data_IF_176907754879
#
_entry.id   IF_176907754879
#
_cell.length_a   1.000
_cell.length_b   1.000
_cell.length_c   1.000
_cell.angle_alpha   90.00
_cell.angle_beta   90.00
_cell.angle_gamma   90.00
#
_symmetry.space_group_name_H-M   'P 1'
#
loop_
_entity.id
_entity.type
_entity.pdbx_description
1 polymer ?
#
# COMPACT_ATOMS: atom_id res chain seq x y z
N UNK A 1 1.31 19.20 -9.99
CA UNK A 1 1.21 19.46 -8.82
C UNK A 1 0.94 21.33 -8.95
N UNK A 2 0.04 21.37 -7.79
CA UNK A 2 0.03 22.82 -7.35
C UNK A 2 0.38 23.26 -5.97
N UNK A 3 1.33 24.30 -5.82
CA UNK A 3 1.38 24.48 -4.65
C UNK A 3 0.97 26.19 -4.25
N UNK A 4 0.24 26.21 -3.15
CA UNK A 4 -0.68 27.51 -3.26
C UNK A 4 -0.18 27.87 -1.79
N UNK A 5 0.26 28.88 -1.84
CA UNK A 5 0.34 29.82 -0.53
C UNK A 5 -0.56 31.00 -0.19
N UNK A 6 -0.89 31.35 1.17
CA UNK A 6 -1.87 32.27 1.06
C UNK A 6 -1.32 33.58 1.28
N UNK A 7 -2.23 34.66 0.87
CA UNK A 7 -1.43 36.12 0.47
C UNK A 7 -1.23 36.63 2.40
N UNK A 8 -1.81 36.39 3.19
CA UNK A 8 -1.67 36.90 4.58
C UNK A 8 -1.04 36.23 5.79
N UNK A 9 -1.11 34.72 5.13
CA UNK A 9 -0.18 33.49 6.28
C UNK A 9 1.51 34.38 5.86
N UNK A 10 1.87 34.55 7.17
CA UNK A 10 3.25 34.25 7.03
C UNK A 10 3.69 32.71 6.55
N UNK A 11 5.15 33.13 5.55
CA UNK A 11 6.07 31.94 5.35
C UNK A 11 6.33 30.99 6.77
N UNK A 12 5.84 30.47 7.29
CA UNK A 12 5.70 28.90 7.88
C UNK A 12 6.56 28.18 7.17
N UNK A 13 7.77 28.36 7.24
CA UNK A 13 8.63 27.58 6.10
C UNK A 13 8.05 26.14 5.86
N UNK A 14 6.76 26.41 4.69
CA UNK A 14 6.77 25.15 3.80
C UNK A 14 7.89 24.62 3.57
N UNK A 15 8.31 23.40 3.89
CA UNK A 15 9.76 22.69 3.25
C UNK A 15 9.66 22.34 2.11
N UNK A 16 8.42 21.94 1.79
CA UNK A 16 7.61 21.55 0.20
C UNK A 16 7.58 22.57 -0.92
N UNK A 17 8.80 22.96 -1.20
CA UNK A 17 9.19 23.77 -2.82
C UNK A 17 9.53 22.79 -3.97
N UNK A 18 9.02 23.27 -5.40
CA UNK A 18 9.27 22.81 -6.41
C UNK A 18 10.50 21.88 -6.28
N UNK A 19 11.74 22.70 -6.23
CA UNK A 19 12.55 21.54 -6.36
C UNK A 19 12.64 20.71 -5.44
N UNK A 20 12.66 20.52 -3.85
CA UNK A 20 11.99 19.48 -3.28
C UNK A 20 11.27 18.64 -3.65
N UNK A 21 10.13 19.07 -4.38
CA UNK A 21 8.74 17.71 -4.75
C UNK A 21 9.23 17.44 -6.08
N UNK A 22 10.26 17.39 -6.72
CA UNK A 22 10.64 17.28 -8.31
C UNK A 22 11.44 16.20 -7.69
N UNK A 23 12.81 16.07 -6.81
CA UNK A 23 13.37 15.96 -6.49
C UNK A 23 12.97 14.56 -5.62
N UNK A 24 12.02 14.30 -5.27
CA UNK A 24 11.24 13.56 -3.94
C UNK A 24 10.69 12.73 -5.15
N UNK A 25 9.85 13.63 -6.08
CA UNK A 25 9.45 13.20 -7.50
C UNK A 25 10.21 12.01 -8.11
N UNK A 26 11.57 12.22 -8.52
CA UNK A 26 11.88 11.57 -9.89
C UNK A 26 13.52 10.89 -9.80
N UNK A 27 13.99 11.29 -8.44
CA UNK A 27 15.59 11.43 -8.12
C UNK A 27 15.70 10.69 -7.36
N UNK A 28 16.85 9.40 -7.50
CA UNK A 28 17.28 8.41 -6.88
C UNK A 28 16.24 6.98 -6.56
N UNK A 29 16.49 5.87 -5.77
CA UNK A 29 15.39 4.52 -6.09
C UNK A 29 14.18 4.62 -5.08
N UNK A 30 14.07 5.73 -4.27
CA UNK A 30 13.35 5.72 -3.19
C UNK A 30 12.19 7.05 -3.57
N UNK A 31 12.52 7.65 -4.99
CA UNK A 31 11.23 8.32 -5.11
C UNK A 31 10.02 7.95 -5.86
N UNK A 32 8.90 8.89 -5.52
CA UNK A 32 7.86 8.29 -5.73
C UNK A 32 7.36 7.73 -7.34
N UNK A 33 7.89 8.20 -8.35
CA UNK A 33 7.90 7.64 -9.34
C UNK A 33 8.42 5.96 -9.60
N UNK A 34 9.41 6.34 -9.01
CA UNK A 34 10.25 4.73 -9.28
C UNK A 34 9.19 3.86 -8.22
N UNK A 35 8.81 4.09 -7.01
CA UNK A 35 8.33 3.24 -6.63
C UNK A 35 7.02 3.30 -6.92
N UNK A 36 5.85 4.01 -7.83
CA UNK A 36 5.01 3.05 -8.62
C UNK A 36 5.33 2.86 -9.76
N UNK A 37 6.69 3.01 -10.42
CA UNK A 37 6.61 2.04 -11.66
C UNK A 37 7.57 0.46 -10.87
N UNK A 38 7.59 0.43 -10.37
CA UNK A 38 8.47 -0.58 -9.59
C UNK A 38 7.16 -1.17 -8.87
N UNK A 39 6.33 -1.12 -8.03
CA UNK A 39 5.03 -1.44 -7.49
C UNK A 39 4.02 -2.01 -8.06
N UNK A 40 4.23 -1.12 -9.81
CA UNK A 40 2.77 -1.44 -10.75
C UNK A 40 3.68 -2.61 -12.07
N UNK A 41 4.80 -2.79 -11.75
CA UNK A 41 5.39 -3.03 -12.64
C UNK A 41 5.20 -3.32 -13.85
N UNK A 42 5.68 -1.93 -13.88
CA UNK A 42 5.70 -0.74 -15.31
C UNK A 42 4.23 -0.69 -15.39
N UNK A 43 3.48 -0.70 -14.97
CA UNK A 43 2.10 -0.43 -15.69
C UNK A 43 1.80 1.03 -15.81
N UNK A 44 2.18 1.19 -14.30
CA UNK A 44 1.78 2.91 -13.75
C UNK A 44 3.15 3.93 -14.21
N UNK A 45 3.20 4.61 -14.39
CA UNK A 45 4.38 5.70 -14.91
C UNK A 45 4.22 7.06 -14.43
N UNK A 46 5.42 8.01 -14.21
CA UNK A 46 5.17 8.95 -14.21
C UNK A 46 6.78 9.30 -14.55
N UNK A 47 6.80 10.16 -15.25
CA UNK A 47 7.64 10.86 -16.17
C UNK A 47 7.73 12.41 -15.89
N UNK A 48 9.18 12.84 -15.61
CA UNK A 48 9.55 14.11 -15.28
C UNK A 48 8.72 14.99 -16.54
N UNK A 49 8.85 14.66 -17.94
CA UNK A 49 8.30 15.06 -18.79
C UNK A 49 6.87 15.70 -18.65
N UNK A 50 5.87 14.75 -18.04
CA UNK A 50 4.53 14.58 -18.17
C UNK A 50 3.84 15.70 -16.80
N UNK A 51 5.18 15.95 -15.62
CA UNK A 51 4.86 16.56 -14.86
C UNK A 51 4.65 18.24 -15.04
N UNK A 52 4.23 19.11 -14.12
CA UNK A 52 3.93 20.19 -14.48
C UNK A 52 3.71 20.94 -12.58
N UNK A 53 4.81 21.69 -12.47
CA UNK A 53 4.36 22.52 -11.10
C UNK A 53 3.64 24.18 -11.40
N UNK A 54 2.80 24.10 -10.21
CA UNK A 54 2.30 25.35 -10.58
C UNK A 54 2.20 26.11 -9.10
N UNK A 55 1.87 27.38 -9.54
CA UNK A 55 1.75 28.23 -7.73
C UNK A 55 1.04 29.39 -7.67
N UNK A 56 -0.01 29.45 -7.16
CA UNK A 56 -0.94 29.83 -7.38
C UNK A 56 -1.09 30.65 -5.77
N UNK A 57 -1.32 31.79 -5.63
CA UNK A 57 -1.90 32.70 -4.80
C UNK A 57 -2.90 32.53 -4.32
N UNK A 58 -3.68 32.13 -2.95
CA UNK A 58 -4.86 31.98 -2.62
C UNK A 58 -4.92 33.05 -1.71
N UNK A 59 -6.19 34.34 -2.02
CA UNK A 59 -6.57 35.33 -1.06
C UNK A 59 -6.92 34.97 0.00
N UNK A 60 -6.39 35.73 1.31
CA UNK A 60 -7.21 35.35 2.86
C UNK A 60 -5.77 34.83 3.51
N UNK A 61 -6.47 33.86 4.57
CA UNK A 61 -5.28 33.40 5.52
C UNK A 61 -6.05 32.11 5.34
N UNK A 62 -4.64 31.23 5.65
CA UNK A 62 -5.08 29.39 5.89
C UNK A 62 -5.77 29.37 7.12
N UNK A 63 -6.81 28.24 7.22
CA UNK A 63 -7.63 28.14 8.19
C UNK A 63 -6.77 27.31 9.11
N UNK A 64 -6.62 27.56 10.47
CA UNK A 64 -5.76 27.02 11.55
C UNK A 64 -6.57 26.06 12.21
N UNK A 65 -8.24 25.79 11.98
CA UNK A 65 -9.31 25.10 12.57
C UNK A 65 -9.52 23.47 11.73
N UNK A 66 -8.87 22.42 12.59
CA UNK A 66 -8.51 21.03 12.19
C UNK A 66 -9.54 21.23 11.12
N UNK A 67 -9.14 20.07 9.69
CA UNK A 67 -9.83 20.43 9.04
C UNK A 67 -10.97 19.03 8.51
N UNK A 68 -12.06 19.34 8.57
CA UNK A 68 -13.02 18.52 7.90
C UNK A 68 -13.36 18.21 6.74
N UNK A 69 -13.60 17.24 5.63
CA UNK A 69 -13.76 16.94 4.60
C UNK A 69 -14.60 18.08 3.89
N UNK A 70 -15.53 18.83 4.14
CA UNK A 70 -16.37 19.68 3.86
C UNK A 70 -15.46 21.27 3.55
N UNK A 71 -14.26 21.34 4.22
CA UNK A 71 -13.28 22.42 4.33
C UNK A 71 -12.46 22.44 3.63
N UNK A 72 -11.88 20.92 3.58
CA UNK A 72 -10.79 20.61 2.20
C UNK A 72 -11.50 20.85 0.93
N UNK A 73 -12.87 20.02 0.67
CA UNK A 73 -13.51 20.11 -0.42
C UNK A 73 -13.77 21.59 -0.85
N UNK A 74 -13.99 22.46 0.08
CA UNK A 74 -14.25 23.70 -1.04
C UNK A 74 -12.81 24.76 -0.98
N UNK A 75 -12.09 24.15 -0.20
CA UNK A 75 -10.52 24.63 -0.82
C UNK A 75 -9.99 24.21 -2.20
N UNK A 76 -10.47 22.64 -2.43
CA UNK A 76 -10.06 22.56 -3.70
C UNK A 76 -10.53 22.69 -4.70
N UNK A 77 -12.01 22.88 -4.63
CA UNK A 77 -12.81 23.59 -5.74
C UNK A 77 -12.32 25.51 -6.06
N UNK A 78 -11.97 26.08 -5.09
CA UNK A 78 -11.11 27.42 -4.80
C UNK A 78 -9.94 27.17 -5.98
N UNK A 79 -9.15 26.30 -5.55
CA UNK A 79 -7.92 26.06 -6.06
C UNK A 79 -7.32 26.13 -7.60
N UNK A 80 -8.46 24.74 -7.63
CA UNK A 80 -8.66 24.35 -9.45
C UNK A 80 -9.71 25.78 -10.08
N UNK A 81 -10.22 26.27 -9.43
CA UNK A 81 -10.25 27.51 -10.10
C UNK A 81 -9.80 28.32 -10.32
N UNK A 82 -9.29 28.71 -9.81
CA UNK A 82 -7.43 30.06 -9.94
C UNK A 82 -6.74 28.88 -10.70
N UNK A 83 -6.68 27.89 -10.63
CA UNK A 83 -5.92 27.14 -11.80
C UNK A 83 -5.88 27.38 -13.37
N UNK A 84 -7.38 27.56 -13.33
CA UNK A 84 -7.64 27.69 -14.91
C UNK A 84 -7.55 28.84 -15.43
N UNK A 85 -8.00 29.68 -14.37
CA UNK A 85 -7.83 31.50 -14.47
C UNK A 85 -6.64 31.71 -14.72
N UNK A 86 -5.51 31.05 -13.94
CA UNK A 86 -3.94 30.82 -14.63
C UNK A 86 -3.84 29.83 -15.79
N UNK A 87 -4.55 29.31 -16.51
CA UNK A 87 -3.86 28.97 -17.72
C UNK A 87 -3.94 27.93 -17.27
N UNK A 88 -3.92 27.24 -16.75
CA UNK A 88 -3.66 25.43 -16.53
C UNK A 88 -5.29 25.03 -15.64
N UNK A 89 -5.86 24.47 -16.94
CA UNK A 89 -6.74 23.14 -16.89
C UNK A 89 -6.18 21.88 -15.84
N UNK A 90 -6.73 22.05 -14.47
CA UNK A 90 -5.98 20.08 -13.95
C UNK A 90 -7.19 19.33 -14.35
N UNK A 91 -7.52 19.13 -15.29
CA UNK A 91 -8.54 18.27 -15.96
C UNK A 91 -7.87 17.40 -17.09
N UNK A 92 -6.80 17.96 -17.81
CA UNK A 92 -5.87 17.60 -18.47
C UNK A 92 -4.46 16.93 -18.19
N UNK A 93 -5.15 16.83 -16.72
CA UNK A 93 -3.59 15.69 -15.95
C UNK A 93 -4.51 14.45 -15.59
N UNK A 94 -3.97 13.29 -15.70
CA UNK A 94 -4.86 12.50 -14.56
C UNK A 94 -4.70 12.50 -13.26
N UNK A 95 -3.89 12.88 -12.50
CA UNK A 95 -3.61 13.31 -11.55
C UNK A 95 -2.85 14.69 -10.87
N UNK A 96 -3.96 15.39 -9.84
CA UNK A 96 -3.55 17.06 -9.04
C UNK A 96 -2.81 16.62 -7.64
N UNK A 97 -1.73 16.74 -7.75
CA UNK A 97 -1.04 16.90 -6.34
C UNK A 97 -0.95 18.57 -6.03
N UNK A 98 -1.85 18.40 -4.94
CA UNK A 98 -2.70 20.05 -4.04
C UNK A 98 -1.46 20.15 -2.90
N UNK A 99 -0.50 21.15 -2.79
CA UNK A 99 0.76 21.37 -1.83
C UNK A 99 0.23 22.40 -1.02
N UNK A 100 0.08 22.06 0.59
CA UNK A 100 -0.33 23.31 1.13
C UNK A 100 0.30 24.05 1.88
N UNK A 101 0.56 25.05 2.30
CA UNK A 101 1.61 25.69 3.28
C UNK A 101 1.49 25.18 4.91
N UNK A 102 2.59 25.28 5.35
CA UNK A 102 2.58 25.06 6.74
C UNK A 102 1.58 25.49 7.51
N UNK A 103 1.09 24.60 8.83
CA UNK A 103 -0.43 25.04 9.79
C UNK A 103 -1.65 24.96 8.86
N UNK A 104 -2.22 24.98 7.52
CA UNK A 104 -3.33 24.46 7.47
C UNK A 104 -3.90 23.16 8.05
N UNK A 105 -5.05 23.34 8.15
CA UNK A 105 -5.39 22.63 8.86
C UNK A 105 -5.21 22.61 10.73
N UNK A 106 -4.34 23.37 11.53
CA UNK A 106 -3.87 23.11 12.33
C UNK A 106 -2.40 21.76 12.19
N UNK A 107 -2.32 21.33 10.92
CA UNK A 107 -1.04 20.55 11.41
C UNK A 107 0.05 21.31 10.86
N UNK A 108 1.17 21.21 11.35
CA UNK A 108 2.78 21.77 11.18
C UNK A 108 3.31 20.85 11.27
N UNK A 109 4.42 20.35 12.01
CA UNK A 109 5.69 20.00 12.20
C UNK A 109 5.11 17.83 12.32
N UNK A 110 4.04 18.12 13.05
CA UNK A 110 3.53 16.49 13.31
C UNK A 110 2.53 15.84 12.96
N UNK A 111 1.56 16.29 11.69
CA UNK A 111 0.78 15.86 11.23
C UNK A 111 0.92 15.21 9.70
N UNK A 112 1.14 13.94 9.92
CA UNK A 112 0.93 13.23 8.53
C UNK A 112 -0.60 12.81 8.07
N UNK A 113 -0.86 13.29 7.01
CA UNK A 113 -2.47 13.23 6.10
C UNK A 113 -2.47 14.18 5.23
N UNK A 114 -1.68 12.95 4.10
CA UNK A 114 -2.20 13.45 2.99
C UNK A 114 -4.46 13.20 2.78
N UNK A 115 -4.63 13.48 1.95
CA UNK A 115 -6.20 13.04 1.34
C UNK A 115 -6.12 12.53 0.31
N UNK A 116 -6.50 11.90 -0.35
CA UNK A 116 -7.23 11.46 -1.86
C UNK A 116 -8.54 11.98 -2.01
N UNK A 117 -8.75 12.77 -2.94
CA UNK A 117 -10.50 13.07 -3.65
C UNK A 117 -10.56 11.96 -4.33
N UNK A 118 -11.99 11.39 -4.78
CA UNK A 118 -12.24 10.45 -5.55
C UNK A 118 -11.90 11.33 -6.87
N UNK A 119 -11.26 10.13 -8.05
CA UNK A 119 -11.84 10.44 -9.18
C UNK A 119 -13.09 10.75 -9.89
N UNK A 120 -12.93 11.44 -10.51
CA UNK A 120 -14.75 11.55 -11.05
C UNK A 120 -14.49 12.41 -12.46
N UNK A 121 -14.88 11.58 -13.57
CA UNK A 121 -14.99 11.87 -14.61
C UNK A 121 -14.72 13.46 -15.06
N UNK A 122 -15.44 14.07 -13.77
CA UNK A 122 -15.50 15.68 -14.28
C UNK A 122 -14.42 16.16 -13.22
N UNK A 123 -13.25 15.46 -12.70
CA UNK A 123 -12.14 16.53 -12.04
C UNK A 123 -11.19 15.19 -12.33
N UNK A 124 -10.01 16.03 -12.00
CA UNK A 124 -8.52 15.22 -12.00
C UNK A 124 -8.48 14.07 -11.11
N UNK A 125 -8.08 13.17 -10.47
CA UNK A 125 -7.89 12.73 -9.50
C UNK A 125 -6.77 13.31 -8.54
N UNK A 126 -7.24 13.94 -7.50
CA UNK A 126 -6.72 14.88 -7.01
C UNK A 126 -6.36 14.27 -5.15
N UNK A 127 -4.97 14.82 -4.79
CA UNK A 127 -4.51 14.61 -3.60
C UNK A 127 -3.88 15.51 -2.97
N UNK A 128 -3.99 15.35 -1.91
CA UNK A 128 -3.49 16.47 -0.60
C UNK A 128 -2.66 16.45 -0.27
N UNK A 129 -1.61 17.69 -0.01
CA UNK A 129 0.05 16.99 0.91
C UNK A 129 -0.37 18.16 1.84
N UNK A 130 -0.16 18.01 3.43
CA UNK A 130 0.01 19.32 3.75
C UNK A 130 1.19 18.52 5.42
N UNK A 131 1.35 19.72 6.09
CA UNK A 131 2.75 19.30 7.25
C UNK A 131 3.76 19.31 6.41
N UNK A 132 5.26 18.73 7.63
CA UNK A 132 6.66 18.62 7.23
C UNK A 132 6.70 17.38 6.45
N UNK A 133 5.79 16.99 5.99
CA UNK A 133 6.13 15.73 5.39
C UNK A 133 5.34 15.34 4.35
N UNK A 134 4.76 17.07 3.45
CA UNK A 134 3.75 16.79 2.34
C UNK A 134 4.94 16.55 0.82
N UNK A 135 5.86 16.53 1.12
CA UNK A 135 7.19 16.34 0.05
C UNK A 135 7.61 14.72 0.27
N UNK A 136 7.58 14.08 1.18
CA UNK A 136 8.18 13.00 1.62
C UNK A 136 7.79 11.50 0.24
N UNK A 137 8.49 11.15 -0.55
CA UNK A 137 8.43 10.14 -0.97
C UNK A 137 6.99 9.08 -0.63
N UNK A 138 7.35 8.83 0.38
CA UNK A 138 6.23 7.59 0.73
C UNK A 138 4.95 8.17 1.12
N UNK A 139 4.51 9.84 1.53
CA UNK A 139 3.57 10.27 1.84
C UNK A 139 2.80 10.65 0.52
N UNK A 140 3.61 11.00 -0.45
CA UNK A 140 3.13 10.91 -1.72
C UNK A 140 2.86 9.38 -2.60
N UNK A 141 3.51 8.64 -2.01
CA UNK A 141 3.34 7.31 -2.62
C UNK A 141 1.82 7.06 -2.11
N UNK A 142 1.89 7.11 -0.91
CA UNK A 142 0.56 6.34 -0.20
C UNK A 142 -1.15 6.75 -0.68
N UNK A 143 -1.04 8.71 -0.38
CA UNK A 143 -2.05 9.20 -1.41
C UNK A 143 -2.64 9.06 -2.85
N UNK A 144 -1.21 8.96 -3.80
CA UNK A 144 -1.24 8.61 -4.91
C UNK A 144 -1.99 7.55 -5.28
N UNK A 145 -1.90 6.18 -4.07
CA UNK A 145 -2.10 5.05 -4.15
C UNK A 145 -4.05 4.91 -3.96
N UNK A 146 -3.99 6.04 -3.37
CA UNK A 146 -6.01 6.04 -2.88
C UNK A 146 -6.51 6.69 -4.54
N UNK A 147 -5.97 7.43 -5.22
CA UNK A 147 -5.94 7.66 -6.24
C UNK A 147 -6.56 6.51 -7.74
N UNK A 148 -5.98 5.44 -7.24
CA UNK A 148 -5.65 3.90 -7.85
C UNK A 148 -6.79 3.08 -6.99
N UNK A 149 -7.48 3.49 -6.25
CA UNK A 149 -8.73 3.01 -4.96
C UNK A 149 -7.82 1.88 -4.09
N UNK A 150 -6.54 2.31 -3.75
CA UNK A 150 -5.92 1.37 -3.00
C UNK A 150 -6.68 1.81 -1.60
N UNK A 151 -6.52 0.91 -0.66
CA UNK A 151 -7.16 1.55 0.66
C UNK A 151 -6.11 1.13 1.82
N UNK A 152 -6.21 1.49 3.03
CA UNK A 152 -5.17 1.35 4.22
C UNK A 152 -4.95 -0.04 4.39
N UNK A 153 -3.80 -0.42 4.81
CA UNK A 153 -3.26 -2.01 5.44
C UNK A 153 -2.86 -1.76 6.47
N UNK A 154 -3.51 -1.92 7.68
CA UNK A 154 -3.76 -1.98 8.87
C UNK A 154 -3.09 -3.31 9.77
N UNK A 155 -2.34 -2.85 10.55
CA UNK A 155 -1.85 -4.15 11.36
C UNK A 155 -1.56 -3.67 12.85
N UNK A 156 -1.05 -4.99 13.71
CA UNK A 156 -0.85 -4.27 15.21
C UNK A 156 0.40 -3.75 14.91
N UNK A 157 -0.34 -2.18 16.35
CA UNK A 157 0.97 -0.83 16.48
C UNK A 157 1.68 -1.60 17.40
N UNK A 158 2.63 -0.61 17.56
CA UNK A 158 3.82 -1.02 18.49
C UNK A 158 3.11 -0.95 20.03
N UNK A 159 2.05 -0.10 20.07
CA UNK A 159 1.51 -0.57 21.56
C UNK A 159 0.09 -1.33 21.86
N UNK A 160 0.32 -2.55 20.89
CA UNK A 160 -0.09 -3.78 20.65
C UNK A 160 -1.64 -3.36 20.83
N UNK A 161 -2.19 -1.91 19.82
CA UNK A 161 -3.15 -1.93 19.51
C UNK A 161 -3.48 -2.32 17.68
N UNK A 162 -4.39 -2.77 17.31
CA UNK A 162 -4.53 -2.47 15.89
C UNK A 162 -4.59 -0.62 14.72
N UNK A 163 -4.07 -0.94 14.17
CA UNK A 163 -3.99 0.58 13.70
C UNK A 163 -4.17 0.54 12.11
N UNK A 164 -4.36 1.17 11.38
CA UNK A 164 -4.65 0.93 9.78
C UNK A 164 -3.34 1.57 9.10
N UNK A 165 -2.48 2.16 10.16
CA UNK A 165 -1.15 2.85 9.44
C UNK A 165 -0.08 1.69 10.63
N UNK A 166 -0.71 0.44 10.57
CA UNK A 166 0.66 0.10 11.41
C UNK A 166 0.95 -1.44 10.54
N UNK A 167 1.00 -1.40 9.40
CA UNK A 167 1.63 -2.32 8.10
C UNK A 167 2.74 -1.62 7.69
N UNK A 168 3.88 -1.75 8.22
CA UNK A 168 5.17 -1.40 8.00
C UNK A 168 5.59 -1.70 6.41
N UNK A 169 4.98 -2.98 6.27
CA UNK A 169 5.39 -3.66 5.10
C UNK A 169 4.89 -3.60 3.63
N UNK A 170 3.37 -2.54 4.04
CA UNK A 170 2.57 -1.55 2.42
C UNK A 170 2.94 -0.40 2.94
N UNK A 171 2.79 0.09 1.60
CA UNK A 171 2.99 1.66 1.08
C UNK A 171 1.31 1.98 1.96
N UNK A 172 0.68 1.46 2.21
CA UNK A 172 -0.95 1.71 2.20
C UNK A 172 -1.14 1.60 3.77
N UNK A 173 -0.29 0.77 4.42
CA UNK A 173 -0.16 0.29 5.61
C UNK A 173 1.31 1.44 6.51
N UNK A 174 1.78 2.10 5.82
CA UNK A 174 3.09 3.17 6.93
C UNK A 174 3.29 4.31 5.77
N UNK A 175 3.57 5.43 6.87
CA UNK A 175 4.49 6.19 6.40
C UNK A 175 5.69 6.43 6.58
N UNK A 176 6.45 5.33 7.06
CA UNK A 176 7.66 5.28 8.02
C UNK A 176 8.43 4.06 7.51
N UNK A 177 8.28 3.42 6.22
CA UNK A 177 9.32 2.27 5.52
C UNK A 177 9.27 3.07 4.10
N UNK A 178 10.49 2.89 3.57
CA UNK A 178 11.02 3.75 2.62
C UNK A 178 11.03 2.50 1.48
N UNK A 179 11.16 1.49 2.29
CA UNK A 179 11.31 -0.12 1.20
C UNK A 179 9.90 -0.61 1.38
N UNK A 180 8.93 0.00 1.83
CA UNK A 180 7.36 -0.62 1.47
C UNK A 180 6.65 -0.86 0.23
N UNK A 181 6.16 -1.65 -0.33
CA UNK A 181 5.95 -1.31 -1.43
C UNK A 181 4.31 -1.82 -1.22
N UNK A 182 3.28 -1.60 -2.02
CA UNK A 182 1.55 -1.51 -2.46
C UNK A 182 1.47 -3.44 -1.71
N UNK A 183 0.87 -3.52 -1.18
CA UNK A 183 0.75 -4.63 -0.75
C UNK A 183 -0.49 -5.41 -1.83
N UNK A 184 -0.05 -7.16 -2.29
CA UNK A 184 -0.90 -7.96 -2.77
C UNK A 184 -2.07 -7.94 -3.47
N UNK A 185 -3.48 -7.15 -2.18
CA UNK A 185 -4.02 -7.20 -2.36
C UNK A 185 -4.73 -5.12 -3.13
N UNK A 186 -3.56 -4.68 -2.70
CA UNK A 186 -3.59 -3.19 -3.46
C UNK A 186 -2.98 -3.73 -5.15
N UNK A 187 -2.08 -4.62 -4.91
CA UNK A 187 -1.88 -5.08 -6.31
C UNK A 187 -2.52 -5.29 -7.84
N UNK A 188 -3.55 -6.42 -6.40
CA UNK A 188 -4.63 -7.37 -7.38
C UNK A 188 -5.84 -6.42 -8.01
N UNK A 189 -6.12 -5.33 -6.80
CA UNK A 189 -7.02 -3.92 -7.11
C UNK A 189 -6.96 -3.25 -8.52
N UNK A 190 -5.77 -2.83 -8.34
CA UNK A 190 -5.26 -2.04 -9.11
C UNK A 190 -5.15 -3.07 -10.52
N UNK A 191 -5.17 -3.85 -11.09
CA UNK A 191 -4.63 -4.99 -12.16
C UNK A 191 -3.72 -5.21 -12.56
N UNK A 192 -2.46 -4.99 -11.21
CA UNK A 192 -1.11 -5.20 -11.46
C UNK A 192 -0.52 -6.53 -10.77
N UNK A 193 -1.28 -7.34 -10.17
CA UNK A 193 -0.93 -8.73 -9.89
C UNK A 193 -1.13 -9.93 -11.64
N UNK A 194 -0.25 -10.30 -11.95
CA UNK A 194 0.21 -11.33 -12.89
C UNK A 194 -0.99 -12.52 -12.25
N UNK A 195 -2.03 -13.27 -13.56
CA UNK A 195 -2.28 -13.98 -13.15
C UNK A 195 -1.38 -15.32 -12.80
N UNK A 196 -0.29 -15.50 -12.89
CA UNK A 196 0.78 -16.46 -12.95
C UNK A 196 0.90 -16.03 -11.37
N UNK A 197 0.87 -15.04 -10.27
CA UNK A 197 1.01 -15.11 -9.27
C UNK A 197 -0.28 -15.21 -8.19
N UNK A 198 -1.19 -15.50 -8.64
CA UNK A 198 -2.43 -15.31 -8.25
C UNK A 198 -2.74 -16.93 -8.23
N UNK A 199 -3.26 -17.43 -6.88
CA UNK A 199 -4.08 -18.74 -6.68
C UNK A 199 -5.38 -18.44 -5.86
N UNK A 200 -5.98 -19.17 -6.19
CA UNK A 200 -7.45 -19.01 -4.79
C UNK A 200 -7.62 -20.54 -4.94
N UNK A 201 -7.70 -20.77 -3.61
CA UNK A 201 -7.79 -22.12 -2.51
C UNK A 201 -9.43 -22.52 -2.79
N UNK A 202 -9.59 -23.78 -3.53
CA UNK A 202 -11.04 -24.20 -3.56
C UNK A 202 -11.50 -25.37 -2.31
N UNK A 203 -12.53 -24.78 -1.86
CA UNK A 203 -12.65 -25.86 -0.52
C UNK A 203 -12.47 -27.79 -1.48
N UNK A 204 -12.17 -28.35 -0.05
CA UNK A 204 -11.76 -29.59 -0.68
C UNK A 204 -10.71 -29.87 -1.63
N UNK A 205 -9.68 -29.38 -2.37
CA UNK A 205 -8.59 -29.30 -2.78
C UNK A 205 -8.03 -29.88 -2.37
N UNK A 206 -7.54 -30.07 -0.85
CA UNK A 206 -6.95 -30.26 0.40
C UNK A 206 -5.38 -29.56 0.49
N UNK A 207 -4.22 -30.00 -0.30
CA UNK A 207 -2.90 -29.79 -0.12
C UNK A 207 -2.82 -28.78 -1.17
N UNK A 208 -2.36 -27.04 -0.85
CA UNK A 208 -2.06 -26.53 -2.22
C UNK A 208 -0.90 -26.39 -1.74
N UNK A 209 0.57 -26.63 -2.69
CA UNK A 209 1.88 -26.24 -2.98
C UNK A 209 1.70 -25.02 -4.00
N UNK A 210 2.28 -23.49 -3.28
CA UNK A 210 2.12 -22.40 -4.40
C UNK A 210 3.61 -21.94 -4.24
N UNK A 211 4.29 -22.12 -5.59
CA UNK A 211 5.69 -22.20 -5.38
C UNK A 211 5.86 -20.51 -5.19
N UNK A 212 6.73 -19.98 -4.48
CA UNK A 212 7.68 -18.66 -4.00
C UNK A 212 8.23 -18.42 -4.95
N UNK A 213 8.11 -17.23 -6.24
CA UNK A 213 9.27 -16.68 -7.25
C UNK A 213 9.86 -16.23 -6.36
N UNK A 214 11.65 -15.89 -6.82
CA UNK A 214 12.72 -15.54 -6.20
C UNK A 214 12.91 -14.26 -6.60
N UNK A 215 13.06 -13.24 -6.12
CA UNK A 215 13.39 -11.83 -6.79
C UNK A 215 15.40 -12.33 -6.97
N UNK A 216 15.33 -12.07 -8.57
CA UNK A 216 16.69 -12.30 -8.82
C UNK A 216 17.18 -10.78 -8.70
N UNK A 217 18.13 -10.63 -8.15
CA UNK A 217 19.27 -9.28 -8.04
C UNK A 217 18.99 -8.35 -8.61
N UNK A 218 17.86 -7.94 -9.64
CA UNK A 218 17.61 -6.93 -10.36
C UNK A 218 16.70 -5.63 -9.26
N UNK A 219 17.00 -4.48 -9.77
CA UNK A 219 16.57 -3.55 -8.69
C UNK A 219 14.81 -3.80 -9.20
N UNK A 220 14.16 -4.96 -9.70
CA UNK A 220 12.54 -5.53 -10.11
C UNK A 220 12.46 -6.35 -8.59
N UNK A 221 12.19 -5.33 -7.33
CA UNK A 221 11.39 -5.66 -6.47
C UNK A 221 9.90 -6.23 -6.94
N UNK A 222 9.36 -6.12 -7.57
CA UNK A 222 8.24 -5.42 -8.70
C UNK A 222 8.00 -7.25 -9.64
N UNK A 223 8.13 -8.33 -8.76
CA UNK A 223 7.61 -9.45 -8.83
C UNK A 223 7.39 -10.61 -8.53
N UNK A 224 7.79 -10.45 -7.34
CA UNK A 224 8.03 -11.16 -5.99
C UNK A 224 6.87 -11.34 -5.36
N UNK A 225 5.34 -11.16 -5.64
CA UNK A 225 4.63 -11.32 -4.40
C UNK A 225 3.87 -12.69 -5.14
N UNK A 226 3.32 -14.12 -4.49
CA UNK A 226 2.34 -14.64 -4.84
C UNK A 226 1.46 -14.19 -4.12
N UNK A 227 -0.13 -14.47 -4.50
CA UNK A 227 -1.27 -14.41 -3.34
C UNK A 227 -1.69 -15.65 -3.63
N UNK A 228 -2.52 -16.02 -2.60
CA UNK A 228 -3.46 -17.01 -1.86
C UNK A 228 -4.50 -16.79 -1.46
N UNK A 229 -5.30 -16.48 -2.15
CA UNK A 229 -6.97 -16.92 -1.69
C UNK A 229 -7.81 -17.64 -1.17
N UNK A 230 -7.61 -17.21 0.38
CA UNK A 230 -8.28 -18.43 1.11
C UNK A 230 -9.95 -18.12 1.93
N UNK A 231 -11.39 -18.80 1.52
CA UNK A 231 -12.01 -18.65 1.69
C UNK A 231 -12.15 -18.41 3.76
N UNK A 232 -13.10 -17.85 3.89
CA UNK A 232 -12.99 -17.27 5.46
C UNK A 232 -14.24 -17.34 5.70
N UNK A 233 -14.02 -18.89 6.73
CA UNK A 233 -15.85 -18.81 6.93
C UNK A 233 -15.64 -18.96 8.51
N UNK A 234 -14.98 -18.62 9.45
CA UNK A 234 -15.22 -18.18 10.84
C UNK A 234 -15.78 -16.82 10.73
N UNK A 235 -16.70 -16.83 11.31
CA UNK A 235 -16.71 -14.68 11.19
C UNK A 235 -15.44 -14.08 12.22
N UNK A 236 -15.58 -14.85 13.41
CA UNK A 236 -14.61 -14.06 14.34
C UNK A 236 -13.38 -13.94 13.72
N UNK A 237 -12.94 -15.15 13.45
CA UNK A 237 -11.51 -15.58 12.44
C UNK A 237 -11.26 -14.58 11.27
N UNK A 238 -12.13 -14.08 10.98
CA UNK A 238 -12.12 -13.23 9.65
C UNK A 238 -12.62 -11.38 10.28
N UNK A 239 -12.43 -11.41 11.40
CA UNK A 239 -12.96 -10.01 12.06
C UNK A 239 -11.78 -9.06 12.92
N UNK A 240 -11.28 -8.23 12.47
CA UNK A 240 -10.96 -7.27 13.16
C UNK A 240 -11.54 -6.24 13.70
N UNK A 241 -11.05 -5.74 15.07
CA UNK A 241 -11.68 -4.45 15.93
C UNK A 241 -10.33 -3.90 15.91
N UNK A 242 -9.99 -2.35 15.56
CA UNK A 242 -9.43 -1.22 15.65
C UNK A 242 -10.38 -0.39 16.29
N UNK A 243 -9.08 0.56 17.08
CA UNK A 243 -9.69 2.10 17.52
C UNK A 243 -9.08 2.96 16.27
N UNK A 244 -10.05 3.48 15.33
CA UNK A 244 -9.42 4.57 15.05
C UNK A 244 -9.61 6.20 15.60
N UNK A 245 -8.47 6.74 15.49
CA UNK A 245 -8.43 8.23 15.67
C UNK A 245 -9.35 9.07 15.71
N UNK A 246 -10.11 8.50 14.66
CA UNK A 246 -11.43 9.43 13.79
C UNK A 246 -13.07 8.76 14.36
N UNK A 247 -12.74 7.66 14.85
CA UNK A 247 -14.15 7.26 15.24
C UNK A 247 -14.04 7.25 17.19
N UNK A 248 -15.33 7.60 17.36
CA UNK A 248 -15.18 7.69 18.71
C UNK A 248 -15.28 6.34 19.25
N UNK A 249 -16.40 4.89 18.37
CA UNK A 249 -16.13 3.74 18.96
C UNK A 249 -15.03 3.03 18.27
N UNK A 250 -14.81 1.88 19.37
CA UNK A 250 -14.07 0.65 18.13
C UNK A 250 -14.41 0.49 16.55
N UNK A 251 -14.22 0.71 15.92
CA UNK A 251 -14.32 -0.08 14.00
C UNK A 251 -14.26 -1.09 14.26
N UNK A 252 -15.03 -2.55 13.92
CA UNK A 252 -15.79 -3.89 13.48
C UNK A 252 -15.44 -4.76 11.95
N UNK A 253 -14.26 -4.44 11.29
CA UNK A 253 -14.43 -5.05 9.78
C UNK A 253 -14.10 -6.21 9.94
N UNK A 254 -15.39 -6.55 9.23
CA UNK A 254 -15.46 -8.45 8.67
C UNK A 254 -14.68 -8.49 7.14
N UNK A 255 -14.30 -9.88 7.21
CA UNK A 255 -13.89 -10.54 5.75
C UNK A 255 -14.41 -11.35 5.24
N UNK A 256 -14.42 -11.56 4.11
CA UNK A 256 -14.68 -12.88 3.53
C UNK A 256 -13.38 -14.21 3.06
N UNK A 257 -12.44 -13.12 2.60
CA UNK A 257 -11.19 -14.08 2.04
C UNK A 257 -9.81 -13.58 3.30
N UNK A 258 -9.19 -14.45 3.06
CA UNK A 258 -7.71 -14.28 4.07
C UNK A 258 -6.53 -14.64 2.78
N UNK A 259 -5.91 -13.38 2.71
CA UNK A 259 -5.31 -13.30 1.46
C UNK A 259 -4.09 -13.89 2.08
N UNK A 260 -3.30 -14.93 1.80
CA UNK A 260 -1.55 -15.00 2.10
C UNK A 260 -0.76 -14.52 0.80
N UNK A 261 -0.09 -13.70 1.35
CA UNK A 261 1.01 -13.59 0.40
C UNK A 261 2.55 -13.63 1.36
N UNK A 262 3.36 -13.78 0.76
CA UNK A 262 4.85 -13.92 0.67
C UNK A 262 5.85 -13.19 -0.17
N UNK A 263 7.09 -13.20 -0.09
CA UNK A 263 8.22 -12.53 -0.30
C UNK A 263 9.43 -13.10 -0.25
N UNK A 264 10.53 -13.25 -0.82
CA UNK A 264 11.72 -13.83 -0.80
C UNK A 264 13.17 -12.64 -1.88
N UNK A 265 13.05 -11.93 -1.06
CA UNK A 265 14.51 -10.95 -1.74
C UNK A 265 16.10 -11.42 -0.71
N UNK A 266 17.23 -11.60 -1.58
CA UNK A 266 18.40 -11.70 -1.67
C UNK A 266 19.18 -10.75 -1.19
N UNK A 267 19.04 -9.82 -0.06
CA UNK A 267 19.84 -9.06 0.29
C UNK A 267 20.81 -9.69 2.13
N UNK A 268 21.77 -9.80 1.31
CA UNK A 268 22.88 -10.29 2.31
C UNK A 268 23.86 -8.61 2.47
N UNK A 269 23.27 -8.08 3.34
CA UNK A 269 24.20 -6.65 3.93
C UNK A 269 23.39 -6.17 4.61
N UNK A 270 23.15 -5.84 5.93
CA UNK A 270 22.93 -4.93 6.79
C UNK A 270 21.48 -4.70 7.24
N UNK A 271 21.33 -4.17 8.68
CA UNK A 271 20.59 -4.70 9.90
C UNK A 271 19.22 -3.69 9.39
N UNK A 272 18.54 -3.31 8.32
CA UNK A 272 17.49 -2.26 8.09
C UNK A 272 16.24 -3.10 7.43
N UNK A 273 15.91 -3.98 8.31
CA UNK A 273 14.67 -4.50 8.31
C UNK A 273 13.97 -5.09 6.63
N UNK A 274 15.17 -6.43 6.38
CA UNK A 274 14.34 -7.06 5.60
C UNK A 274 13.41 -7.89 5.38
N UNK A 275 12.73 -7.56 4.45
CA UNK A 275 11.28 -7.97 4.07
C UNK A 275 11.07 -10.06 4.16
N UNK A 276 12.42 -9.81 3.73
CA UNK A 276 12.73 -11.62 3.36
C UNK A 276 13.34 -12.46 4.63
N UNK A 277 11.90 -12.76 5.41
CA UNK A 277 12.26 -14.24 5.46
C UNK A 277 10.57 -14.80 5.95
N UNK A 278 9.45 -13.86 5.48
CA UNK A 278 8.43 -14.09 6.03
C UNK A 278 7.20 -14.65 5.64
N UNK A 279 6.20 -15.22 5.54
CA UNK A 279 4.76 -15.43 5.12
C UNK A 279 3.94 -14.00 6.01
N UNK A 280 3.38 -13.32 5.16
CA UNK A 280 2.42 -12.63 5.68
C UNK A 280 1.30 -12.74 5.47
N UNK A 281 0.44 -12.97 6.17
CA UNK A 281 -0.65 -13.26 6.20
C UNK A 281 -1.84 -12.06 6.64
N UNK A 282 -2.49 -11.22 5.20
CA UNK A 282 -3.19 -10.42 5.11
C UNK A 282 -4.91 -11.20 5.29
N UNK A 283 -5.48 -9.98 5.77
CA UNK A 283 -7.24 -10.46 5.68
C UNK A 283 -8.07 -9.09 4.90
N UNK A 284 -8.69 -9.77 4.23
CA UNK A 284 -9.02 -9.10 3.32
C UNK A 284 -10.89 -8.26 3.40
N UNK A 285 -11.31 -7.45 3.50
CA UNK A 285 -12.71 -6.68 4.09
C UNK A 285 -13.53 -6.39 2.67
N UNK A 286 -14.79 -7.21 2.96
CA UNK A 286 -15.84 -6.86 1.33
C UNK A 286 -16.39 -5.76 1.89
N UNK A 287 -16.68 -4.76 3.09
CA UNK A 287 -17.09 -3.87 2.90
C UNK A 287 -16.90 -2.66 2.11
N UNK A 288 -15.58 -2.78 2.46
CA UNK A 288 -14.53 -1.23 1.95
C UNK A 288 -13.71 -1.90 1.59
N UNK A 289 -12.82 -2.97 1.19
CA UNK A 289 -11.85 -3.45 0.46
C UNK A 289 -10.60 -2.79 0.78
N UNK A 290 -9.87 -2.50 2.43
CA UNK A 290 -8.90 -2.48 2.66
C UNK A 290 -8.38 -4.06 3.04
N UNK A 291 -6.59 -4.45 3.21
CA UNK A 291 -6.67 -5.55 3.41
C UNK A 291 -5.60 -5.19 4.99
N UNK A 292 -5.98 -6.42 5.85
CA UNK A 292 -4.68 -6.20 7.38
C UNK A 292 -4.11 -7.19 7.52
N UNK A 293 -2.85 -6.74 7.79
CA UNK A 293 -1.47 -7.67 8.39
C UNK A 293 -2.09 -8.64 9.61
N UNK A 294 -3.03 -9.77 9.74
CA UNK A 294 -3.03 -10.71 10.40
C UNK A 294 -2.06 -11.27 11.31
N UNK A 295 -1.01 -11.77 10.68
CA UNK A 295 0.13 -12.17 11.33
C UNK A 295 1.38 -12.23 10.01
N UNK A 296 3.15 -12.32 10.96
CA UNK A 296 3.47 -12.20 10.21
C UNK A 296 4.33 -13.98 10.81
N UNK A 297 4.69 -14.55 9.65
CA UNK A 297 5.31 -15.80 10.16
C UNK A 297 7.18 -15.96 9.46
N UNK A 298 7.96 -16.44 10.64
CA UNK A 298 9.19 -16.49 10.06
C UNK A 298 9.39 -17.46 9.39
N UNK A 299 10.49 -17.32 8.37
CA UNK A 299 11.13 -19.13 7.40
C UNK A 299 11.39 -20.10 8.17
N UNK A 300 12.20 -19.79 9.03
CA UNK A 300 12.90 -20.13 9.81
C UNK A 300 12.29 -21.44 11.11
N UNK A 301 10.21 -21.09 11.14
CA UNK A 301 9.84 -21.40 12.21
C UNK A 301 8.43 -21.88 11.68
N UNK A 302 8.67 -23.39 11.49
CA UNK A 302 7.99 -24.27 11.63
C UNK A 302 6.46 -24.24 10.64
N UNK A 303 5.48 -25.24 11.02
CA UNK A 303 4.20 -25.00 10.50
C UNK A 303 3.23 -23.97 11.32
N UNK A 304 2.76 -23.20 10.39
CA UNK A 304 1.64 -22.41 11.28
C UNK A 304 0.33 -22.48 11.30
N UNK A 305 -0.27 -22.37 12.51
CA UNK A 305 -1.71 -22.47 12.43
C UNK A 305 -2.43 -20.66 12.40
N UNK A 306 -3.20 -21.24 11.39
CA UNK A 306 -4.06 -19.44 11.30
C UNK A 306 -5.60 -19.49 12.48
N UNK A 307 -5.72 -19.40 13.32
CA UNK A 307 -6.81 -20.07 13.79
C UNK A 307 -7.48 -20.96 14.08
N UNK A 308 -6.73 -21.83 13.81
CA UNK A 308 -6.81 -23.22 13.62
C UNK A 308 -8.01 -24.00 12.41
N UNK A 309 -7.70 -22.69 11.37
CA UNK A 309 -8.63 -23.20 10.48
C UNK A 309 -8.10 -23.80 8.77
N UNK A 310 -6.52 -22.88 9.03
CA UNK A 310 -5.16 -23.63 7.89
C UNK A 310 -3.98 -23.61 8.66
N UNK A 311 -3.86 -24.30 8.45
CA UNK A 311 -2.12 -24.95 8.36
C UNK A 311 -1.27 -24.54 7.58
N UNK A 312 -0.45 -23.99 8.00
CA UNK A 312 0.53 -23.17 6.57
C UNK A 312 2.34 -23.87 6.52
N UNK A 313 2.72 -24.61 6.25
CA UNK A 313 4.17 -24.88 6.29
C UNK A 313 4.98 -24.47 4.72
N UNK A 314 5.89 -23.79 5.29
CA UNK A 314 6.50 -23.56 3.98
C UNK A 314 7.99 -24.75 3.99
N UNK A 315 7.97 -25.47 2.86
CA UNK A 315 8.71 -26.35 2.49
C UNK A 315 9.55 -25.78 1.04
N UNK A 316 10.85 -26.78 1.17
CA UNK A 316 11.59 -26.42 0.75
C UNK A 316 12.52 -28.12 -0.04
N UNK A 317 13.01 -27.58 -1.06
CA UNK A 317 13.83 -29.02 -1.78
C UNK A 317 15.01 -28.98 -1.29
N UNK A 318 15.20 -30.39 -0.99
CA UNK A 318 17.25 -30.47 -0.60
C UNK A 318 17.81 -29.99 -1.56
N UNK A 319 18.85 -29.19 -1.51
CA UNK A 319 19.29 -28.28 -2.27
C UNK A 319 19.28 -27.27 -3.24
N UNK A 320 17.63 -27.39 -3.04
CA UNK A 320 17.21 -26.24 -4.51
C UNK A 320 17.40 -24.93 -3.23
N UNK A 321 17.89 -23.31 -4.23
CA UNK A 321 17.87 -22.59 -3.50
C UNK A 321 16.44 -21.51 -3.51
N UNK A 322 16.66 -20.99 -2.63
CA UNK A 322 15.40 -20.47 -1.65
C UNK A 322 14.52 -20.41 -3.02
N UNK A 323 14.31 -20.20 -4.13
CA UNK A 323 13.44 -20.19 -5.16
C UNK A 323 13.11 -20.60 -5.12
N UNK A 324 12.80 -22.26 -4.58
CA UNK A 324 11.76 -23.41 -4.95
C UNK A 324 11.03 -23.25 -3.99
N UNK A 325 10.77 -22.71 -2.83
CA UNK A 325 9.69 -22.99 -1.45
C UNK A 325 8.23 -22.82 -2.08
N UNK A 326 8.12 -23.88 -1.10
CA UNK A 326 6.32 -24.23 -1.59
C UNK A 326 5.41 -23.62 0.13
N UNK A 327 4.36 -22.83 -0.13
CA UNK A 327 3.52 -22.85 0.77
C UNK A 327 2.39 -23.85 1.22
N UNK A 328 2.23 -25.18 2.10
CA UNK A 328 1.58 -25.97 2.24
C UNK A 328 0.43 -25.29 2.95
N UNK A 329 -0.86 -25.46 2.30
CA UNK A 329 -1.90 -25.23 3.46
C UNK A 329 -3.02 -26.33 3.09
N UNK A 330 -3.38 -26.68 4.86
CA UNK A 330 -4.95 -27.77 4.84
C UNK A 330 -5.35 -26.73 5.47
N UNK A 331 -6.54 -27.69 5.85
CA UNK A 331 -7.89 -26.99 6.41
C UNK A 331 -7.77 -28.07 7.78
N UNK A 332 -7.66 -27.40 8.71
CA UNK A 332 -8.14 -27.95 10.35
C UNK A 332 -7.42 -28.93 10.89
N UNK A 333 -6.10 -29.35 9.78
CA UNK A 333 -5.02 -30.13 10.00
C UNK A 333 -3.81 -29.79 11.32
N UNK A 334 -3.41 -30.56 12.33
CA UNK A 334 -2.62 -30.00 13.11
C UNK A 334 -1.10 -30.60 12.74
N UNK A 335 -0.68 -31.40 11.68
CA UNK A 335 0.32 -31.91 11.20
C UNK A 335 0.63 -31.87 9.57
N UNK A 336 0.97 -30.77 9.09
CA UNK A 336 1.61 -30.70 7.98
C UNK A 336 3.18 -31.41 7.17
N UNK A 337 3.02 -32.27 6.89
CA UNK A 337 4.74 -32.80 6.29
C UNK A 337 4.59 -31.79 4.99
N UNK A 338 6.53 -32.07 5.08
CA UNK A 338 6.55 -31.40 3.78
C UNK A 338 6.66 -32.62 2.77
N UNK A 339 5.73 -32.65 1.97
CA UNK A 339 5.53 -33.62 0.95
C UNK A 339 5.98 -32.86 -0.47
N UNK A 340 6.79 -33.06 -1.21
CA UNK A 340 6.99 -32.44 -2.62
C UNK A 340 6.24 -32.76 -3.40
N UNK A 341 5.29 -31.58 -4.30
CA UNK A 341 4.63 -31.88 -5.10
C UNK A 341 4.84 -33.45 -5.93
N UNK A 342 3.87 -34.30 -6.43
CA UNK A 342 4.13 -35.34 -6.99
C UNK A 342 2.98 -35.97 -7.94
N UNK A 343 3.17 -35.60 -9.03
CA UNK A 343 4.34 -34.92 -10.00
C UNK A 343 4.64 -33.74 -9.53
N UNK A 344 5.44 -33.00 -10.04
CA UNK A 344 5.88 -31.33 -9.89
C UNK A 344 5.10 -30.94 -10.63
N UNK A 345 3.53 -30.11 -10.01
CA UNK A 345 2.68 -29.33 -10.60
C UNK A 345 3.37 -28.18 -11.44
N UNK A 346 3.48 -28.47 -12.65
CA UNK A 346 3.58 -27.16 -13.55
C UNK A 346 2.08 -26.80 -13.55
N UNK A 347 1.90 -26.17 -12.29
CA UNK A 347 0.93 -25.37 -12.76
C UNK A 347 0.82 -24.24 -13.41
N UNK A 348 1.25 -24.58 -14.72
CA UNK A 348 1.39 -24.00 -16.19
C UNK A 348 0.25 -24.92 -16.98
N UNK A 349 0.06 -26.25 -16.58
CA UNK A 349 -0.40 -27.40 -17.55
C UNK A 349 -2.46 -27.65 -17.25
N UNK A 350 -2.81 -26.50 -16.47
CA UNK A 350 -4.11 -27.37 -15.67
C UNK A 350 -5.26 -25.85 -16.13
N UNK A 351 -4.59 -25.63 -17.18
CA UNK A 351 -6.03 -24.27 -17.94
C UNK A 351 -5.49 -25.02 -19.71
N UNK A 352 -6.96 -25.33 -19.72
CA UNK A 352 -7.43 -25.10 -21.67
C UNK A 352 -8.47 -24.47 -21.65
#
# INVERSE_FOLDING_TARGET
>A
AIHFPYSNTPSAGSTCRQPTFEASAFDGRFSWSNKFDTSTYGVTKFRRNDYRWLSIQVPGTASTARCQWRVQWSYTIKVLSLARQAGADPTTFDHTFLLTPAGWCGAYDAGIAGQALFCSSSHACVSWYYGGHACDAKVVSHELGHNFHFRHSGAMGWDGKPSEYADQFSIMGSHNNDYADFGPWDKELGGYMPPSSKYTYEEGAGLVAVRMRKLISTPDATRGYSMIELPCRIPRSCQQTFESPWEPDPITYSGSRLTLSYYLTDMSGGSAWSYNDRVLVHLVYDAYLGSFLKAKIAISDGTVYIDGLYSLRMCREAGAAFSDAYVMIEEGSTELACIPPSPPVDVCAAIK
#
